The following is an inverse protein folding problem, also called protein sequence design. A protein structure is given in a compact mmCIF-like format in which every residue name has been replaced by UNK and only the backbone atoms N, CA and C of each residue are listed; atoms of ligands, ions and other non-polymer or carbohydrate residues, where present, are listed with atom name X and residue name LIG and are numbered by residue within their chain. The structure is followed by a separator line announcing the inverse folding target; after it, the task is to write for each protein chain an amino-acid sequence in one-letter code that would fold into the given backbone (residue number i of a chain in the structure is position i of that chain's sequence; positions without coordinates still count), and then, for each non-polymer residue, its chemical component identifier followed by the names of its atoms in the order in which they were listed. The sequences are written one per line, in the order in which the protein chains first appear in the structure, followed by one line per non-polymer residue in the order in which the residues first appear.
data_IF_007927070926
#
_entry.id   IF_007927070926
#
_cell.length_a   1.000
_cell.length_b   1.000
_cell.length_c   1.000
_cell.angle_alpha   90.00
_cell.angle_beta   90.00
_cell.angle_gamma   90.00
#
_symmetry.space_group_name_H-M   'P 1'
#
loop_
_entity.id
_entity.type
_entity.pdbx_description
1 polymer ?
#
# COMPACT_ATOMS: atom_id res chain seq x y z
N UNK A 1 -3.60 -2.32 -18.52
CA UNK A 1 -3.69 -2.94 -17.66
C UNK A 1 -5.09 -3.00 -17.34
N UNK A 2 -6.10 -2.14 -17.03
CA UNK A 2 -8.10 -1.76 -17.12
C UNK A 2 -8.54 -2.96 -17.74
N UNK A 3 -8.00 -3.26 -19.29
CA UNK A 3 -8.61 -4.69 -19.90
C UNK A 3 -8.40 -5.54 -19.21
N UNK A 4 -7.21 -6.00 -19.01
CA UNK A 4 -6.91 -7.22 -18.25
C UNK A 4 -7.51 -7.35 -17.18
N UNK A 5 -7.98 -6.56 -16.59
CA UNK A 5 -8.54 -6.29 -15.40
C UNK A 5 -10.23 -7.04 -15.36
N UNK A 6 -10.54 -6.12 -16.38
CA UNK A 6 -11.72 -6.13 -16.81
C UNK A 6 -12.20 -7.57 -17.47
N UNK A 7 -11.39 -8.32 -18.10
CA UNK A 7 -11.54 -9.67 -19.10
C UNK A 7 -11.53 -10.58 -17.54
N UNK A 8 -10.78 -10.30 -16.54
CA UNK A 8 -10.58 -11.62 -15.65
C UNK A 8 -12.23 -11.28 -14.72
N UNK A 9 -12.67 -9.96 -14.83
CA UNK A 9 -13.89 -9.60 -13.94
C UNK A 9 -15.31 -10.21 -14.53
N UNK A 10 -14.89 -10.47 -16.24
CA UNK A 10 -16.06 -11.17 -16.67
C UNK A 10 -16.38 -12.61 -17.24
N UNK A 11 -14.65 -13.11 -16.60
CA UNK A 11 -14.32 -14.72 -17.05
C UNK A 11 -15.87 -15.54 -16.00
N UNK A 12 -15.49 -16.72 -16.65
CA UNK A 12 -16.39 -17.53 -15.65
C UNK A 12 -15.56 -18.28 -14.68
N UNK A 13 -14.77 -17.62 -14.07
CA UNK A 13 -13.77 -18.02 -12.63
C UNK A 13 -13.54 -16.83 -11.92
N UNK A 14 -14.16 -15.79 -12.58
CA UNK A 14 -14.39 -14.39 -11.28
C UNK A 14 -14.63 -14.56 -9.91
N UNK A 15 -15.50 -15.36 -9.87
CA UNK A 15 -16.05 -15.42 -8.52
C UNK A 15 -14.92 -16.23 -7.37
N UNK A 16 -13.87 -16.90 -8.41
CA UNK A 16 -12.61 -17.53 -7.94
C UNK A 16 -11.41 -17.05 -7.51
N UNK A 17 -11.40 -16.10 -8.33
CA UNK A 17 -10.06 -15.54 -8.53
C UNK A 17 -10.38 -13.73 -7.92
N UNK A 18 -9.41 -13.24 -6.74
CA UNK A 18 -9.43 -11.89 -6.38
C UNK A 18 -8.26 -11.35 -7.33
N UNK A 19 -8.67 -10.32 -7.35
CA UNK A 19 -7.66 -9.31 -8.30
C UNK A 19 -7.52 -8.06 -8.05
N UNK A 20 -6.11 -7.94 -6.95
CA UNK A 20 -5.96 -6.89 -6.50
C UNK A 20 -4.81 -5.56 -8.15
N UNK A 21 -5.80 -4.32 -7.74
CA UNK A 21 -5.40 -3.82 -8.71
C UNK A 21 -4.43 -2.63 -7.63
N UNK A 22 -3.08 -2.26 -7.95
CA UNK A 22 -2.28 -1.30 -7.30
C UNK A 22 -2.09 0.08 -8.07
N UNK A 23 -2.87 1.07 -7.93
CA UNK A 23 -3.28 2.28 -8.52
C UNK A 23 -2.43 2.98 -7.70
N UNK A 24 -1.19 3.42 -8.62
CA UNK A 24 0.00 4.81 -8.61
C UNK A 24 -0.82 5.95 -8.91
N UNK A 25 -1.51 6.46 -9.43
CA UNK A 25 -2.09 7.61 -10.91
C UNK A 25 -3.66 7.95 -10.14
N UNK A 26 -4.10 7.06 -9.06
CA UNK A 26 -5.92 7.43 -8.46
C UNK A 26 -6.24 7.50 -10.10
N UNK A 27 -6.70 6.82 -10.87
CA UNK A 27 -7.74 7.18 -11.88
C UNK A 27 -8.41 5.79 -11.93
N UNK A 28 -8.04 5.09 -11.32
CA UNK A 28 -9.08 3.27 -11.42
C UNK A 28 -10.22 2.76 -11.05
N UNK A 29 -10.37 3.79 -10.04
CA UNK A 29 -11.60 3.96 -9.25
C UNK A 29 -12.91 4.32 -10.39
N UNK A 30 -12.58 4.68 -11.56
CA UNK A 30 -13.21 4.92 -12.53
C UNK A 30 -14.29 3.87 -13.03
N UNK A 31 -13.27 2.67 -13.35
CA UNK A 31 -14.13 1.53 -13.29
C UNK A 31 -15.31 1.13 -12.70
N UNK A 32 -15.72 1.74 -11.59
CA UNK A 32 -17.00 1.37 -11.07
C UNK A 32 -17.87 2.68 -11.70
N UNK A 33 -17.56 3.41 -12.56
CA UNK A 33 -18.53 4.05 -13.85
C UNK A 33 -18.78 3.16 -15.26
N UNK A 34 -19.65 2.94 -15.61
CA UNK A 34 -20.05 2.69 -17.31
C UNK A 34 -18.90 3.77 -18.42
N UNK A 35 -18.48 3.70 -19.44
CA UNK A 35 -17.38 4.52 -19.85
C UNK A 35 -18.64 5.27 -21.03
N UNK A 36 -19.64 6.15 -20.73
CA UNK A 36 -20.09 6.71 -21.85
C UNK A 36 -19.83 7.50 -22.10
N UNK A 37 -18.92 7.45 -22.35
CA UNK A 37 -18.52 9.18 -23.38
C UNK A 37 -17.87 8.40 -24.54
N UNK A 38 -17.39 7.15 -24.46
CA UNK A 38 -17.06 6.78 -25.96
C UNK A 38 -17.83 5.26 -26.17
N UNK A 39 -19.34 5.50 -26.30
CA UNK A 39 -20.03 4.41 -26.28
C UNK A 39 -19.96 4.06 -28.05
N UNK A 40 -20.14 5.08 -29.02
CA UNK A 40 -19.59 4.92 -30.58
C UNK A 40 -18.54 3.95 -30.84
N UNK A 41 -17.45 4.04 -29.88
CA UNK A 41 -16.38 2.99 -30.27
C UNK A 41 -16.47 1.57 -29.71
N UNK A 42 -17.49 1.27 -28.52
CA UNK A 42 -17.30 0.28 -28.04
C UNK A 42 -18.45 -0.58 -28.90
N UNK A 43 -19.27 -0.05 -29.55
CA UNK A 43 -20.56 -0.25 -30.40
C UNK A 43 -19.42 -1.02 -31.54
N UNK A 44 -18.73 -0.28 -32.34
CA UNK A 44 -17.76 -0.83 -33.21
C UNK A 44 -17.33 -2.30 -32.67
N UNK A 45 -17.06 -2.51 -31.63
CA UNK A 45 -16.63 -4.04 -30.89
C UNK A 45 -17.64 -4.86 -30.66
N UNK A 46 -18.83 -4.56 -30.97
CA UNK A 46 -20.11 -5.16 -30.36
C UNK A 46 -20.20 -5.37 -28.77
N UNK A 47 -19.28 -3.95 -28.15
CA UNK A 47 -19.53 -3.70 -26.57
C UNK A 47 -20.26 -2.84 -25.79
N UNK A 48 -20.28 -3.16 -24.99
CA UNK A 48 -21.75 -1.96 -24.02
C UNK A 48 -20.73 -1.57 -22.47
N UNK A 49 -21.47 0.00 -22.86
CA UNK A 49 -20.49 0.38 -21.36
C UNK A 49 -20.79 -0.51 -19.93
N UNK A 50 -20.10 -0.33 -19.58
CA UNK A 50 -20.34 -1.40 -18.46
C UNK A 50 -19.46 -0.55 -17.24
N UNK A 51 -19.99 -1.26 -15.69
CA UNK A 51 -19.22 -0.69 -14.26
C UNK A 51 -19.00 -2.07 -13.89
N UNK A 52 -17.81 -2.10 -13.09
CA UNK A 52 -17.15 -2.67 -12.30
C UNK A 52 -17.62 -2.76 -10.74
N UNK A 53 -17.90 -3.94 -10.37
CA UNK A 53 -18.02 -3.93 -8.61
C UNK A 53 -16.75 -4.17 -8.20
N UNK A 54 -16.28 -2.80 -8.08
CA UNK A 54 -14.49 -3.00 -7.42
C UNK A 54 -14.62 -1.93 -6.29
N UNK A 55 -13.86 -2.30 -5.28
CA UNK A 55 -13.22 -1.79 -4.26
C UNK A 55 -12.46 -1.31 -3.75
N UNK A 56 -12.43 0.41 -3.54
CA UNK A 56 -11.31 1.35 -3.53
C UNK A 56 -10.96 1.46 -2.54
N UNK A 57 -9.58 1.15 -1.96
CA UNK A 57 -8.95 0.78 -0.90
C UNK A 57 -7.72 2.19 -0.88
N UNK A 58 -7.84 3.12 0.38
CA UNK A 58 -6.72 4.03 0.23
C UNK A 58 -5.81 4.12 1.73
N UNK A 59 -4.70 4.48 2.05
CA UNK A 59 -4.03 4.43 3.24
C UNK A 59 -4.87 4.79 3.78
N UNK A 60 -5.55 4.61 5.63
CA UNK A 60 -5.93 4.71 6.22
C UNK A 60 -5.33 6.47 6.94
N UNK A 61 -4.26 6.39 6.98
CA UNK A 61 -3.80 7.99 7.49
C UNK A 61 -3.82 8.96 6.66
N UNK A 62 -4.24 8.84 5.46
CA UNK A 62 -4.43 9.44 4.15
C UNK A 62 -5.97 9.89 3.91
N UNK A 63 -6.80 9.35 4.66
CA UNK A 63 -8.70 9.65 3.97
C UNK A 63 -8.40 11.25 4.07
N UNK A 64 -7.83 12.03 4.94
CA UNK A 64 -7.69 13.76 4.65
C UNK A 64 -7.54 14.30 3.08
N UNK A 65 -6.29 13.54 2.90
CA UNK A 65 -5.74 14.12 1.82
C UNK A 65 -6.72 13.40 0.32
N UNK A 66 -7.53 12.73 0.34
CA UNK A 66 -8.59 12.11 -0.56
C UNK A 66 -9.91 13.03 -0.25
N UNK A 67 -10.19 13.60 0.99
CA UNK A 67 -11.91 13.81 1.10
C UNK A 67 -11.55 15.49 0.47
N UNK A 68 -10.38 16.05 0.83
CA UNK A 68 -9.60 17.43 0.55
C UNK A 68 -9.92 17.58 -1.07
N UNK A 69 -9.99 16.20 -2.07
CA UNK A 69 -9.53 16.47 -3.28
C UNK A 69 -11.00 15.34 -3.91
N UNK A 70 -11.79 15.29 -3.22
CA UNK A 70 -13.29 14.81 -3.34
C UNK A 70 -13.17 13.38 -4.37
N UNK A 71 -11.72 12.43 -3.75
CA UNK A 71 -11.33 11.35 -4.94
C UNK A 71 -12.26 10.51 -3.39
N UNK A 72 -13.23 9.59 -4.84
CA UNK A 72 -13.77 8.11 -3.95
C UNK A 72 -12.87 7.60 -3.72
N UNK A 73 -13.32 6.76 -2.60
CA UNK A 73 -13.06 5.62 -1.94
C UNK A 73 -14.20 4.89 -1.03
N UNK A 74 -14.02 3.35 -1.21
CA UNK A 74 -14.75 2.62 0.04
C UNK A 74 -14.13 2.58 1.33
N UNK A 75 -13.11 2.00 1.69
CA UNK A 75 -12.76 1.83 2.57
C UNK A 75 -11.27 2.41 2.89
N UNK A 76 -10.60 1.49 4.04
CA UNK A 76 -8.91 2.00 4.25
C UNK A 76 -8.26 0.72 4.60
N UNK A 77 -7.09 0.83 4.36
CA UNK A 77 -6.35 -0.45 4.49
C UNK A 77 -4.78 0.32 5.75
N UNK A 78 -4.66 -0.85 6.45
CA UNK A 78 -3.02 -0.46 6.80
C UNK A 78 -1.95 -1.69 7.10
N UNK A 79 -1.42 -1.61 7.43
CA UNK A 79 -0.22 -2.51 7.34
C UNK A 79 0.42 -2.71 9.19
N UNK A 80 0.98 -3.45 9.62
CA UNK A 80 1.73 -4.16 10.85
C UNK A 80 3.40 -3.60 10.18
N UNK A 81 3.61 -2.51 11.05
CA UNK A 81 4.96 -2.81 10.67
C UNK A 81 5.69 -4.04 11.36
N UNK A 82 5.40 -4.75 12.31
CA UNK A 82 5.74 -6.13 12.91
C UNK A 82 5.85 -7.39 11.87
N UNK A 83 5.22 -7.41 10.86
CA UNK A 83 4.34 -8.17 9.80
C UNK A 83 5.95 -7.77 8.60
N UNK A 84 6.69 -6.43 8.05
CA UNK A 84 7.27 -6.57 7.08
C UNK A 84 8.59 -6.93 7.91
N UNK A 85 9.48 -7.76 7.12
CA UNK A 85 10.55 -7.97 6.93
C UNK A 85 11.83 -7.09 7.20
N UNK A 86 12.84 -7.47 8.12
CA UNK A 86 14.20 -6.34 7.38
C UNK A 86 14.70 -6.04 6.02
N UNK A 87 14.20 -6.98 5.09
CA UNK A 87 14.77 -6.91 3.77
C UNK A 87 13.58 -5.92 2.80
N UNK A 88 12.60 -6.18 3.60
CA UNK A 88 11.15 -5.09 2.70
C UNK A 88 11.39 -4.14 3.42
N UNK A 89 11.83 -3.34 4.46
CA UNK A 89 11.79 -2.24 4.72
C UNK A 89 13.21 -1.62 4.72
N UNK A 90 14.40 -2.49 4.35
CA UNK A 90 15.64 -2.03 3.21
C UNK A 90 14.85 -1.17 2.13
N UNK A 91 14.31 -2.74 1.45
CA UNK A 91 13.91 -1.49 -0.14
C UNK A 91 13.29 -0.75 0.30
N UNK A 92 12.14 -0.42 0.73
CA UNK A 92 11.45 0.56 0.98
C UNK A 92 12.32 1.86 1.62
N UNK A 93 13.18 1.60 1.90
CA UNK A 93 14.02 2.99 2.38
C UNK A 93 15.00 3.17 0.94
N UNK A 94 15.23 2.39 0.12
CA UNK A 94 16.56 2.84 -0.73
C UNK A 94 17.37 2.40 0.06
N UNK A 95 17.96 1.09 0.81
CA UNK A 95 19.34 1.41 1.55
C UNK A 95 19.85 -0.21 0.98
N UNK A 96 20.90 -0.20 0.43
CA UNK A 96 22.17 -1.17 -0.27
C UNK A 96 22.26 -2.42 1.42
N UNK A 97 22.47 -3.06 0.86
CA UNK A 97 22.47 -4.20 2.05
C UNK A 97 23.86 -4.69 2.91
N UNK A 98 24.41 -3.70 2.52
CA UNK A 98 26.02 -3.64 3.41
C UNK A 98 25.99 -2.46 3.62
N UNK A 99 25.50 -1.58 4.01
CA UNK A 99 25.57 -0.20 4.84
C UNK A 99 25.23 -0.37 6.52
N UNK A 100 25.57 0.49 6.82
CA UNK A 100 25.45 0.50 8.56
C UNK A 100 24.51 0.42 8.84
N UNK A 101 23.10 0.98 8.45
CA UNK A 101 22.13 1.69 8.36
C UNK A 101 21.48 0.28 8.45
N UNK A 102 21.21 -0.37 6.96
CA UNK A 102 20.97 -1.73 6.73
C UNK A 102 21.03 -2.65 8.18
N UNK A 103 22.51 -2.94 8.52
CA UNK A 103 22.72 -4.04 9.39
C UNK A 103 21.86 -3.54 10.46
N UNK A 104 21.91 -1.88 11.19
CA UNK A 104 21.33 -1.76 12.59
C UNK A 104 19.73 -1.80 12.29
N UNK A 105 19.26 -1.63 10.91
CA UNK A 105 17.99 -1.81 10.69
C UNK A 105 17.19 -3.48 10.66
N UNK A 106 18.32 -4.40 10.45
CA UNK A 106 18.68 -6.00 10.60
C UNK A 106 18.56 -6.21 11.96
N UNK A 107 19.41 -5.94 12.81
CA UNK A 107 19.32 -6.44 14.06
C UNK A 107 18.29 -5.66 14.95
N UNK A 108 17.78 -4.39 14.63
CA UNK A 108 16.83 -3.96 15.41
C UNK A 108 15.13 -4.83 15.57
N UNK A 109 15.00 -4.89 13.74
CA UNK A 109 13.65 -5.71 13.37
C UNK A 109 14.02 -7.31 14.01
N UNK A 110 15.53 -7.72 14.43
CA UNK A 110 15.33 -9.13 14.97
C UNK A 110 14.76 -9.24 16.43
N UNK A 111 15.34 -8.06 17.00
CA UNK A 111 15.65 -7.77 18.68
C UNK A 111 14.33 -7.40 19.05
N UNK A 112 13.42 -6.34 18.20
CA UNK A 112 12.34 -6.05 18.41
C UNK A 112 10.62 -7.93 17.82
N UNK A 113 11.41 -8.19 17.21
CA UNK A 113 10.61 -9.67 16.92
C UNK A 113 10.22 -10.68 18.07
N UNK A 114 11.54 -10.54 18.74
CA UNK A 114 11.66 -11.32 19.83
C UNK A 114 11.31 -10.85 20.67
N UNK A 115 11.09 -9.56 21.35
CA UNK A 115 10.82 -8.80 22.50
C UNK A 115 9.49 -8.75 22.29
N UNK A 116 8.37 -8.34 21.37
CA UNK A 116 7.22 -8.12 21.36
C UNK A 116 6.81 -9.25 20.26
N UNK A 117 7.26 -10.11 19.26
CA UNK A 117 6.56 -10.21 18.39
C UNK A 117 6.06 -9.88 17.35
N UNK A 118 4.58 -10.20 16.70
CA UNK A 118 3.90 -8.78 15.88
C UNK A 118 3.14 -7.79 16.74
N UNK A 119 3.72 -7.34 17.59
CA UNK A 119 2.75 -6.59 18.71
C UNK A 119 4.13 -4.96 18.04
N UNK A 120 5.49 -4.96 17.76
CA UNK A 120 6.00 -3.62 17.87
C UNK A 120 5.16 -3.02 16.52
N UNK A 121 6.03 -1.66 16.79
CA UNK A 121 5.04 -0.39 15.55
C UNK A 121 6.47 0.50 15.76
N UNK A 122 6.19 1.54 14.43
CA UNK A 122 7.45 2.36 14.33
C UNK A 122 7.67 3.48 15.69
N UNK A 123 7.17 3.08 16.45
CA UNK A 123 7.17 3.78 17.78
C UNK A 123 8.56 3.29 18.23
N UNK A 124 8.06 2.18 18.39
CA UNK A 124 9.12 0.90 19.33
C UNK A 124 10.29 1.12 18.45
N UNK A 125 9.98 0.65 17.05
CA UNK A 125 11.66 0.87 16.42
C UNK A 125 12.60 2.40 16.31
N UNK A 126 11.80 3.39 16.91
CA UNK A 126 12.47 4.32 16.80
C UNK A 126 12.98 4.97 18.07
N UNK A 127 12.54 3.95 19.27
CA UNK A 127 13.09 4.00 20.75
C UNK A 127 14.26 3.27 20.64
N UNK A 128 13.96 1.89 20.15
CA UNK A 128 15.41 1.00 20.19
C UNK A 128 16.25 1.40 19.89
N UNK A 129 16.25 2.28 18.66
CA UNK A 129 17.62 2.83 18.03
C UNK A 129 18.59 3.86 19.25
N UNK A 130 18.47 3.99 20.39
CA UNK A 130 19.08 4.40 21.49
C UNK A 130 19.73 3.07 22.32
N UNK A 131 19.41 2.05 22.00
CA UNK A 131 19.80 0.77 22.57
C UNK A 131 21.18 0.14 21.71
N UNK A 132 21.26 0.98 20.58
CA UNK A 132 23.07 0.24 19.75
C UNK A 132 23.91 1.28 19.56
N UNK A 133 24.97 0.35 19.72
CA UNK A 133 26.13 1.24 19.51
C UNK A 133 26.65 1.22 18.39
N UNK A 134 25.77 2.24 17.33
CA UNK A 134 26.29 2.78 16.24
C UNK A 134 26.48 4.20 16.05
N UNK A 135 27.35 4.54 14.64
CA UNK A 135 27.41 6.47 14.38
C UNK A 135 26.05 7.04 14.64
N UNK A 136 26.45 8.08 15.50
CA UNK A 136 24.76 9.33 16.04
C UNK A 136 24.50 9.40 14.32
N UNK A 137 25.34 9.47 13.39
CA UNK A 137 24.95 10.00 11.53
C UNK A 137 23.90 8.90 11.14
N UNK A 138 24.30 7.82 11.54
CA UNK A 138 23.24 6.61 10.95
C UNK A 138 22.27 6.32 11.71
N UNK A 139 22.35 6.45 13.18
CA UNK A 139 21.19 5.89 13.95
C UNK A 139 19.64 7.31 13.30
N UNK A 140 20.65 8.38 13.69
CA UNK A 140 19.92 9.66 13.13
C UNK A 140 19.52 9.43 11.19
N UNK A 141 19.98 8.34 10.48
CA UNK A 141 19.52 9.07 9.16
C UNK A 141 18.65 7.80 9.10
N UNK A 142 18.28 6.65 9.92
CA UNK A 142 17.54 5.82 10.17
C UNK A 142 15.99 6.10 11.16
N UNK A 143 16.35 6.85 11.80
CA UNK A 143 15.51 7.81 12.30
C UNK A 143 14.49 8.35 11.67
N UNK A 144 14.92 9.48 10.64
CA UNK A 144 14.23 9.79 9.77
C UNK A 144 13.87 9.11 8.50
N UNK A 145 14.16 7.97 8.33
CA UNK A 145 12.72 7.47 7.50
C UNK A 145 12.07 6.59 8.26
N UNK A 146 12.11 6.14 9.86
CA UNK A 146 11.50 5.64 10.14
C UNK A 146 10.32 7.08 9.90
N UNK A 147 10.84 8.14 10.81
CA UNK A 147 9.72 9.22 10.55
C UNK A 147 8.75 9.84 9.52
N UNK A 148 9.50 9.13 8.10
CA UNK A 148 8.88 9.43 6.84
C UNK A 148 8.03 8.18 6.46
N UNK A 149 8.31 7.13 7.24
CA UNK A 149 7.50 5.72 7.14
C UNK A 149 5.85 6.38 7.78
N UNK A 150 6.15 6.92 9.13
CA UNK A 150 5.15 7.34 9.74
C UNK A 150 4.06 8.05 9.13
N UNK A 151 4.69 8.88 8.32
CA UNK A 151 3.82 10.10 7.19
C UNK A 151 3.07 9.47 5.82
N UNK A 152 3.57 8.17 5.88
CA UNK A 152 2.92 7.44 4.36
C UNK A 152 1.69 6.97 4.98
N UNK A 153 1.10 6.96 6.37
CA UNK A 153 -0.29 6.63 6.76
C UNK A 153 -0.77 5.29 6.39
N UNK A 154 0.12 4.77 5.96
CA UNK A 154 -0.34 3.11 5.86
C UNK A 154 -0.40 2.07 7.21
N UNK A 155 0.66 2.68 8.55
CA UNK A 155 0.83 1.90 9.10
C UNK A 155 0.05 1.86 10.06
N UNK A 156 -0.59 0.92 10.80
CA UNK A 156 -1.55 0.82 12.04
C UNK A 156 -1.39 -0.36 13.09
N UNK A 157 -2.56 -0.63 13.81
CA UNK A 157 -1.84 -1.63 14.91
C UNK A 157 -2.38 -2.65 14.66
N UNK A 158 -3.05 -3.38 13.57
CA UNK A 158 -3.22 -4.51 12.92
C UNK A 158 -3.38 -4.33 11.43
N UNK A 159 -2.57 -5.38 10.49
CA UNK A 159 -2.93 -5.19 8.99
C UNK A 159 -4.21 -5.57 8.62
N UNK A 160 -4.67 -4.94 7.83
CA UNK A 160 -6.31 -5.10 7.10
C UNK A 160 -6.00 -5.49 5.80
N UNK A 161 -4.89 -6.34 5.39
CA UNK A 161 -4.71 -6.90 4.12
C UNK A 161 -5.67 -8.09 3.79
N UNK A 162 -5.75 -8.88 4.47
CA UNK A 162 -6.14 -9.93 4.24
C UNK A 162 -7.95 -9.08 3.59
N UNK A 163 -8.83 -8.39 3.74
CA UNK A 163 -9.91 -7.82 3.32
C UNK A 163 -9.66 -7.72 1.64
N UNK A 164 -8.67 -7.32 1.02
CA UNK A 164 -8.10 -7.45 -0.39
C UNK A 164 -7.69 -8.62 -0.84
N UNK A 165 -7.98 -9.23 -0.57
CA UNK A 165 -7.97 -10.99 -1.35
C UNK A 165 -9.30 -11.69 -1.57
N UNK A 166 -10.57 -10.87 -0.78
CA UNK A 166 -11.55 -11.80 -0.86
C UNK A 166 -11.64 -12.63 -2.16
N UNK A 167 -12.24 -13.51 -2.10
CA UNK A 167 -12.39 -14.32 -3.91
C UNK A 167 -13.87 -13.74 -4.49
N UNK A 168 -13.45 -13.42 -5.48
CA UNK A 168 -14.24 -12.72 -6.34
C UNK A 168 -14.43 -11.01 -6.03
N UNK A 169 -13.67 -10.52 -5.40
CA UNK A 169 -13.64 -9.48 -5.70
C UNK A 169 -12.51 -8.66 -6.09
N UNK A 170 -13.37 -7.42 -7.31
CA UNK A 170 -11.64 -6.54 -7.34
C UNK A 170 -11.56 -5.55 -6.43
N UNK A 171 -10.41 -5.50 -5.68
CA UNK A 171 -9.68 -4.64 -4.89
C UNK A 171 -8.74 -3.51 -5.73
N UNK A 172 -9.03 -2.34 -5.83
CA UNK A 172 -8.30 -1.08 -6.11
C UNK A 172 -7.51 -0.61 -4.92
N UNK A 173 -6.46 -0.71 -5.09
CA UNK A 173 -5.47 -0.09 -3.75
C UNK A 173 -4.96 1.36 -4.44
N UNK A 174 -5.51 2.23 -4.19
CA UNK A 174 -5.10 3.71 -4.45
C UNK A 174 -3.96 4.46 -3.93
N UNK A 175 -2.62 4.02 -4.52
CA UNK A 175 -1.82 4.75 -3.70
C UNK A 175 -0.84 5.83 -4.18
N UNK A 176 -2.04 6.76 -4.60
CA UNK A 176 -1.54 8.21 -5.55
C UNK A 176 -0.83 9.22 -5.18
N UNK A 177 -1.48 9.39 -3.49
CA UNK A 177 -0.71 10.54 -2.29
C UNK A 177 0.61 9.65 -2.18
N UNK A 178 1.47 8.88 -2.70
CA UNK A 178 2.59 9.02 -2.58
C UNK A 178 3.11 9.52 -3.81
N UNK A 179 3.15 9.15 -4.71
CA UNK A 179 3.68 9.95 -6.21
C UNK A 179 3.92 11.41 -6.00
N UNK A 180 2.93 11.96 -5.16
CA UNK A 180 3.66 13.62 -5.09
C UNK A 180 4.41 14.05 -4.12
N UNK A 181 5.00 13.09 -3.41
CA UNK A 181 6.01 12.97 -2.21
C UNK A 181 7.25 13.07 -2.82
N UNK A 182 7.39 12.87 -3.91
CA UNK A 182 8.67 12.69 -4.71
C UNK A 182 8.84 13.94 -5.97
N UNK A 183 8.37 15.00 -5.63
CA UNK A 183 8.53 16.62 -6.81
C UNK A 183 9.64 16.99 -6.26
#
# INVERSE_FOLDING_TARGET
MGTLVEECQQSDVSENISTIMIDPMGIFWSMKRPNERDVSMLDKWDMKPEAFDAQVYIPKGKTRDFDEKEMPYDDTFTLNPAQLTSEEWRMAFGLDSNTEMSILLERMCEDLTDEFGDEYRIKHMKKALEKYEFPEKTKRGLENRLRNAEDWGVFGEESSIDKLTEAGELSIVDVSVFGQLSG
#
